data_IF_353229016748
#
_entry.id   IF_353229016748
#
_cell.length_a   1.000
_cell.length_b   1.000
_cell.length_c   1.000
_cell.angle_alpha   90.00
_cell.angle_beta   90.00
_cell.angle_gamma   90.00
#
_symmetry.space_group_name_H-M   'P 1'
#
loop_
_entity.id
_entity.type
_entity.pdbx_description
1 polymer ?
#
# COMPACT_ATOMS: atom_id res chain seq x y z
N UNK A 1 0.97 -21.25 2.07
CA UNK A 1 1.72 -19.76 2.54
C UNK A 1 3.42 -20.06 2.34
N UNK A 2 4.23 -19.09 1.83
CA UNK A 2 5.22 -19.15 1.40
C UNK A 2 5.92 -18.94 2.93
N UNK A 3 7.22 -19.48 3.32
CA UNK A 3 7.80 -19.98 4.61
C UNK A 3 8.41 -18.27 4.34
N UNK A 4 8.90 -17.95 5.93
CA UNK A 4 9.66 -16.64 6.22
C UNK A 4 10.80 -16.49 5.19
N UNK A 5 11.99 -17.47 5.04
CA UNK A 5 12.67 -17.85 3.52
C UNK A 5 12.37 -17.66 2.42
N UNK A 6 11.35 -17.74 2.02
CA UNK A 6 10.33 -17.98 0.82
C UNK A 6 10.30 -16.17 0.78
N UNK A 7 9.92 -15.90 1.86
CA UNK A 7 9.47 -14.24 1.15
C UNK A 7 10.47 -13.00 1.41
N UNK A 8 11.50 -13.21 2.07
CA UNK A 8 12.78 -12.89 2.20
C UNK A 8 13.24 -12.88 1.02
N UNK A 9 13.70 -14.07 0.36
CA UNK A 9 14.25 -13.83 -1.11
C UNK A 9 13.21 -13.84 -2.20
N UNK A 10 11.89 -13.68 -2.01
CA UNK A 10 11.05 -13.01 -3.19
C UNK A 10 10.95 -11.38 -2.94
N UNK A 11 11.10 -10.79 -1.53
CA UNK A 11 10.84 -9.63 -1.37
C UNK A 11 12.28 -8.85 -1.36
N UNK A 12 13.54 -9.63 -1.56
CA UNK A 12 14.91 -9.37 -1.24
C UNK A 12 14.53 -8.52 0.32
N UNK A 13 14.36 -9.05 1.31
CA UNK A 13 14.56 -8.18 2.61
C UNK A 13 15.14 -9.03 3.65
N UNK A 14 15.46 -8.92 4.04
CA UNK A 14 16.63 -9.34 5.14
C UNK A 14 15.35 -10.09 6.74
N UNK A 15 14.72 -9.13 6.83
CA UNK A 15 13.66 -9.12 7.89
C UNK A 15 12.11 -8.94 7.26
N UNK A 16 11.31 -9.60 8.02
CA UNK A 16 10.13 -10.12 7.69
C UNK A 16 9.10 -10.00 8.91
N UNK A 17 7.93 -9.16 8.94
CA UNK A 17 7.42 -8.56 10.00
C UNK A 17 5.69 -9.99 9.80
N UNK A 18 5.30 -10.52 10.54
CA UNK A 18 4.18 -10.63 10.43
C UNK A 18 3.00 -9.89 11.73
N UNK A 19 1.76 -9.82 11.22
CA UNK A 19 0.77 -9.22 12.38
C UNK A 19 0.39 -10.91 12.73
N UNK A 20 0.04 -10.62 14.19
CA UNK A 20 -0.61 -11.53 15.16
C UNK A 20 -2.06 -12.02 15.04
N UNK A 21 -1.83 -13.45 15.07
CA UNK A 21 -3.51 -14.31 14.71
C UNK A 21 -4.74 -13.39 15.36
N UNK A 22 -5.31 -13.00 14.61
CA UNK A 22 -6.63 -12.38 14.92
C UNK A 22 -6.67 -11.06 15.81
N UNK A 23 -5.27 -9.94 15.23
CA UNK A 23 -5.15 -9.24 15.29
C UNK A 23 -5.26 -7.76 14.25
N UNK A 24 -6.31 -7.68 13.94
CA UNK A 24 -6.49 -6.87 13.01
C UNK A 24 -6.26 -5.81 12.69
N UNK A 25 -5.65 -5.01 14.33
CA UNK A 25 -5.62 -3.60 14.37
C UNK A 25 -4.22 -3.52 14.20
N UNK A 26 -3.16 -4.25 13.96
CA UNK A 26 -1.33 -3.98 13.64
C UNK A 26 -1.65 -4.13 12.04
N UNK A 27 -2.53 -3.92 11.21
CA UNK A 27 -2.80 -4.27 9.80
C UNK A 27 -3.56 -2.84 9.37
N UNK A 28 -4.18 -2.27 10.36
CA UNK A 28 -4.68 -0.74 10.07
C UNK A 28 -4.47 0.23 8.96
N UNK A 29 -3.31 0.57 8.88
CA UNK A 29 -2.37 1.80 7.76
C UNK A 29 -3.00 0.77 6.69
N UNK A 30 -2.64 -0.34 6.59
CA UNK A 30 -2.83 -1.19 5.40
C UNK A 30 -3.73 -1.38 5.02
N UNK A 31 -5.04 -1.58 5.31
CA UNK A 31 -6.39 -1.64 5.27
C UNK A 31 -7.06 0.00 5.29
N UNK A 32 -6.81 1.02 5.53
CA UNK A 32 -6.68 2.01 5.18
C UNK A 32 -6.27 2.35 3.56
N UNK A 33 -4.79 2.58 3.50
CA UNK A 33 -3.74 2.36 1.80
C UNK A 33 -4.85 1.61 0.78
N UNK A 34 -5.28 0.35 1.50
CA UNK A 34 -6.25 -0.31 0.22
C UNK A 34 -7.58 0.03 -0.13
N UNK A 35 -8.25 0.75 1.29
CA UNK A 35 -9.65 1.68 0.89
C UNK A 35 -9.04 2.84 0.13
N UNK A 36 -8.21 3.54 0.16
CA UNK A 36 -8.21 4.50 -0.88
C UNK A 36 -7.79 3.94 -1.90
N UNK A 37 -6.91 3.06 -2.38
CA UNK A 37 -6.78 2.38 -3.59
C UNK A 37 -7.78 2.54 -4.43
N UNK A 38 -9.07 1.39 -3.33
CA UNK A 38 -10.32 1.12 -4.04
C UNK A 38 -11.37 2.31 -5.06
N UNK A 39 -10.60 3.31 -4.57
CA UNK A 39 -11.64 3.90 -5.77
C UNK A 39 -11.19 4.25 -6.77
N UNK A 40 -10.47 3.84 -6.96
CA UNK A 40 -9.80 3.74 -8.75
C UNK A 40 -9.95 2.18 -8.97
N UNK A 41 -9.51 1.01 -8.13
CA UNK A 41 -9.19 -0.15 -8.90
C UNK A 41 -10.22 -1.21 -7.67
N UNK A 42 -11.60 -1.08 -8.45
CA UNK A 42 -12.73 -2.40 -8.44
C UNK A 42 -12.31 -3.69 -7.25
N UNK A 43 -12.82 -4.33 -6.78
CA UNK A 43 -12.22 -5.33 -6.09
C UNK A 43 -12.62 -6.47 -7.24
N UNK A 44 -11.96 -7.30 -7.29
CA UNK A 44 -11.65 -8.72 -8.67
C UNK A 44 -11.33 -7.73 -10.40
N UNK A 45 -11.13 -6.88 -10.20
CA UNK A 45 -10.99 -6.06 -11.83
C UNK A 45 -8.89 -6.37 -11.74
N UNK A 46 -8.77 -7.10 -13.13
CA UNK A 46 -7.94 -7.21 -13.29
C UNK A 46 -6.98 -6.19 -13.62
N UNK A 47 -5.98 -6.06 -12.79
CA UNK A 47 -4.73 -5.09 -12.86
C UNK A 47 -3.98 -5.09 -14.19
N UNK A 48 -3.71 -6.03 -15.16
CA UNK A 48 -2.97 -6.03 -15.99
C UNK A 48 -3.64 -5.42 -17.37
N UNK A 49 -5.20 -4.96 -16.92
CA UNK A 49 -6.09 -4.40 -18.29
C UNK A 49 -5.13 -3.06 -18.05
N UNK A 50 -5.06 -2.56 -17.12
CA UNK A 50 -4.32 -0.89 -16.94
C UNK A 50 -3.28 -0.74 -17.99
N UNK A 51 -2.99 0.66 -18.16
CA UNK A 51 -1.79 0.39 -18.60
C UNK A 51 -0.56 1.36 -17.46
N UNK A 52 0.51 1.65 -18.17
CA UNK A 52 1.45 2.16 -17.17
C UNK A 52 1.45 3.64 -16.41
N UNK A 53 0.58 4.47 -17.78
CA UNK A 53 0.31 5.67 -17.17
C UNK A 53 -1.15 5.47 -16.67
N UNK A 54 -1.84 4.89 -16.64
CA UNK A 54 -3.31 5.11 -15.58
C UNK A 54 -2.67 4.71 -14.29
N UNK A 55 -1.39 3.31 -14.11
CA UNK A 55 -0.87 3.27 -12.62
C UNK A 55 -0.13 4.40 -12.35
N UNK A 56 0.54 5.06 -12.53
CA UNK A 56 1.34 6.15 -12.35
C UNK A 56 0.54 7.36 -12.17
N UNK A 57 -0.79 7.55 -12.41
CA UNK A 57 -1.57 8.91 -12.45
C UNK A 57 -2.29 8.16 -11.01
N UNK A 58 -2.88 6.93 -10.55
CA UNK A 58 -2.98 6.74 -9.64
C UNK A 58 -2.38 6.49 -8.22
N UNK A 59 -0.88 6.03 -8.59
CA UNK A 59 0.13 6.58 -7.69
C UNK A 59 0.42 7.76 -7.18
N UNK A 60 0.05 9.06 -8.20
CA UNK A 60 0.55 10.26 -8.20
C UNK A 60 -0.55 10.87 -7.53
N UNK A 61 -2.09 10.47 -7.49
CA UNK A 61 -3.09 10.82 -6.68
C UNK A 61 -2.50 10.54 -5.53
N UNK A 62 -2.64 8.59 -5.26
CA UNK A 62 -2.31 8.23 -4.15
C UNK A 62 -1.53 9.03 -2.95
N UNK A 63 -0.21 9.42 -3.66
CA UNK A 63 0.82 10.33 -3.09
C UNK A 63 0.65 11.49 -2.38
N UNK A 64 -0.01 12.36 -3.44
CA UNK A 64 0.08 13.94 -3.74
C UNK A 64 -1.70 14.15 -2.46
N UNK A 65 -2.35 12.84 -2.07
CA UNK A 65 -3.38 13.23 -1.64
C UNK A 65 -3.17 13.36 -0.04
N UNK A 66 -3.78 15.08 0.84
CA UNK A 66 -3.67 15.52 1.80
C UNK A 66 -4.15 14.85 2.69
N UNK A 67 -3.61 13.74 3.71
CA UNK A 67 -3.99 13.13 4.99
C UNK A 67 -4.00 13.92 6.19
N UNK A 68 -5.00 13.99 7.05
CA UNK A 68 -5.48 14.04 8.23
C UNK A 68 -4.62 13.56 9.27
N UNK A 69 -4.00 12.31 8.83
CA UNK A 69 -3.24 12.03 10.00
C UNK A 69 -1.73 12.34 9.97
N UNK A 70 -1.32 13.01 8.56
CA UNK A 70 -0.13 13.65 8.50
C UNK A 70 0.03 15.46 8.48
N UNK A 71 -1.30 15.34 9.17
CA UNK A 71 -1.28 17.16 9.38
C UNK A 71 -1.65 18.19 8.18
N UNK A 72 -2.69 16.98 7.21
CA UNK A 72 -3.30 17.24 5.97
C UNK A 72 -1.84 17.64 5.22
N UNK A 73 -0.77 17.19 5.56
CA UNK A 73 0.26 16.94 4.43
C UNK A 73 0.12 15.98 3.18
N UNK A 74 1.14 15.87 2.64
CA UNK A 74 0.85 14.64 1.15
C UNK A 74 1.98 13.78 2.07
N UNK A 75 1.76 12.17 1.39
CA UNK A 75 2.90 11.46 1.26
C UNK A 75 3.99 11.48 1.22
N UNK A 76 4.05 12.51 0.12
CA UNK A 76 5.36 13.02 -0.81
C UNK A 76 6.14 13.90 -0.19
N UNK A 77 5.48 15.02 0.48
CA UNK A 77 6.06 16.06 1.45
C UNK A 77 6.59 15.83 3.65
N UNK A 78 5.81 14.34 3.47
CA UNK A 78 6.23 14.08 5.08
C UNK A 78 7.44 12.71 4.55
N UNK A 79 7.50 12.54 3.04
CA UNK A 79 8.65 11.51 3.11
C UNK A 79 9.85 12.13 2.53
N UNK A 80 9.72 13.27 2.04
CA UNK A 80 10.34 13.72 1.40
C UNK A 80 11.47 14.88 2.16
N UNK A 81 10.83 14.75 3.96
CA UNK A 81 11.86 15.37 4.91
C UNK A 81 12.55 14.88 5.59
#
# INVERSE_FOLDING_TARGET
>A
FLDSEGIKKAAKCEEVYYAHPYSSWERGSNENGNRILRRFIPKGFDLSKFTAEELQRIEDWVNNYPRRILGYKTANEVAAA
#
